data_IF_264511581390
#
_entry.id   IF_264511581390
#
_cell.length_a   1.000
_cell.length_b   1.000
_cell.length_c   1.000
_cell.angle_alpha   90.00
_cell.angle_beta   90.00
_cell.angle_gamma   90.00
#
_symmetry.space_group_name_H-M   'P 1'
#
loop_
_entity.id
_entity.type
_entity.pdbx_description
1 polymer ?
#
# COMPACT_ATOMS: atom_id res chain seq x y z
N UNK A 1 8.32 2.72 6.04
CA UNK A 1 9.24 3.76 5.72
C UNK A 1 8.32 5.16 5.90
N UNK A 2 8.64 6.43 5.62
CA UNK A 2 8.13 8.06 5.60
C UNK A 2 7.81 7.94 4.22
N UNK A 3 7.05 8.20 4.50
CA UNK A 3 7.00 8.90 2.85
C UNK A 3 7.92 9.71 1.97
N UNK A 4 8.78 10.09 0.98
CA UNK A 4 9.30 11.53 0.63
C UNK A 4 8.24 12.34 1.38
N UNK A 5 9.18 14.05 1.17
CA UNK A 5 8.34 15.02 1.86
C UNK A 5 7.18 15.05 0.55
N UNK A 6 5.88 16.28 1.04
CA UNK A 6 4.75 16.10 0.30
C UNK A 6 4.46 15.12 -0.22
N UNK A 7 4.52 13.68 0.42
CA UNK A 7 3.51 12.49 -0.15
C UNK A 7 3.38 11.63 0.82
N UNK A 8 2.03 10.91 0.26
CA UNK A 8 1.59 10.12 1.02
C UNK A 8 1.77 8.56 -0.12
N UNK A 9 1.61 7.76 0.81
CA UNK A 9 1.83 6.14 0.50
C UNK A 9 0.26 5.83 -0.14
N UNK A 10 0.04 5.21 -1.25
CA UNK A 10 -1.03 4.53 -1.49
C UNK A 10 -0.18 3.00 -2.47
N UNK A 11 -1.23 2.18 -1.24
CA UNK A 11 -1.18 0.85 -1.97
C UNK A 11 -1.90 0.22 -3.20
N UNK A 12 -0.78 0.14 -4.29
CA UNK A 12 -0.67 -0.64 -5.68
C UNK A 12 -1.04 -2.25 -5.40
N UNK A 13 -0.37 -2.82 -4.32
CA UNK A 13 -0.43 -4.03 -4.40
C UNK A 13 -0.59 -4.79 -3.32
N UNK A 14 -1.06 -5.49 -2.45
CA UNK A 14 -1.02 -6.09 -1.35
C UNK A 14 -1.94 -7.72 -1.79
N UNK A 15 -0.70 -8.32 -1.66
CA UNK A 15 -1.16 -9.71 -1.48
C UNK A 15 -1.91 -10.59 -0.47
N UNK A 16 -1.90 -9.60 1.05
CA UNK A 16 -2.86 -10.11 1.71
C UNK A 16 -4.52 -10.27 1.84
N UNK A 17 -4.59 -8.92 0.38
CA UNK A 17 -6.28 -9.19 0.39
C UNK A 17 -6.24 -10.13 -0.70
N UNK A 18 -7.69 -10.82 -1.22
CA UNK A 18 -7.94 -11.95 -2.23
C UNK A 18 -8.51 -10.65 -3.48
N UNK A 19 -8.13 -11.09 -4.56
CA UNK A 19 -8.47 -10.98 -6.04
C UNK A 19 -10.08 -10.43 -5.86
N UNK A 20 -10.15 -9.34 -6.59
CA UNK A 20 -9.76 -8.12 -6.97
C UNK A 20 -8.73 -7.58 -6.58
N UNK A 21 -9.07 -7.67 -4.90
CA UNK A 21 -8.49 -6.09 -4.27
C UNK A 21 -7.01 -6.57 -3.53
N UNK A 22 -6.53 -7.33 -4.32
CA UNK A 22 -4.75 -7.38 -4.30
C UNK A 22 -4.00 -6.33 -4.88
N UNK A 23 -4.70 -6.47 -6.44
CA UNK A 23 -3.64 -5.24 -7.11
C UNK A 23 -5.06 -4.14 -7.55
N UNK A 24 -4.41 -2.97 -7.46
CA UNK A 24 -5.28 -1.78 -7.68
C UNK A 24 -4.85 -0.52 -8.26
N UNK A 25 -4.58 -0.29 -9.49
CA UNK A 25 -3.70 0.14 -10.39
C UNK A 25 -3.35 1.96 -9.65
N UNK A 26 -4.47 2.28 -9.38
CA UNK A 26 -5.01 3.65 -9.33
C UNK A 26 -4.48 4.03 -7.78
N UNK A 27 -4.38 2.71 -6.96
CA UNK A 27 -3.59 2.85 -5.45
C UNK A 27 -4.85 3.19 -4.55
N UNK A 28 -4.52 2.46 -3.03
CA UNK A 28 -5.89 2.81 -2.02
C UNK A 28 -4.72 3.94 -0.92
N UNK A 29 -5.33 4.86 -0.66
CA UNK A 29 -4.53 6.20 0.42
C UNK A 29 -4.33 5.04 1.40
N UNK A 30 -3.17 4.97 2.15
CA UNK A 30 -2.42 4.76 3.41
C UNK A 30 -2.92 5.64 4.56
N UNK A 31 -3.96 6.17 5.17
CA UNK A 31 -3.85 6.74 6.17
C UNK A 31 -3.50 6.57 7.61
N UNK A 32 -3.26 5.62 7.69
CA UNK A 32 -2.34 4.96 9.06
C UNK A 32 -1.04 5.10 9.48
N UNK A 33 -0.66 5.03 10.88
CA UNK A 33 0.99 5.04 11.31
C UNK A 33 1.54 3.41 11.09
N UNK A 34 0.90 2.94 10.67
CA UNK A 34 1.90 1.31 10.45
C UNK A 34 0.65 0.44 9.89
N UNK A 35 1.07 -0.73 9.04
CA UNK A 35 0.75 -1.44 8.63
C UNK A 35 0.49 -2.99 8.68
N UNK A 36 -0.26 -3.76 8.34
CA UNK A 36 -0.29 -4.77 9.10
C UNK A 36 -0.11 -5.94 7.59
N UNK A 37 1.15 -7.17 7.78
CA UNK A 37 1.43 -7.50 6.70
C UNK A 37 1.77 -9.10 7.09
N UNK A 38 1.30 -9.92 6.66
CA UNK A 38 0.37 -11.23 7.01
C UNK A 38 2.10 -12.19 6.57
N UNK A 39 2.69 -13.02 7.23
CA UNK A 39 3.45 -14.06 6.57
C UNK A 39 3.43 -14.53 5.07
N UNK A 40 4.80 -14.66 4.41
CA UNK A 40 4.53 -14.80 3.30
C UNK A 40 3.54 -13.63 2.32
N UNK A 41 3.33 -12.67 2.58
CA UNK A 41 2.37 -11.58 1.33
C UNK A 41 3.98 -11.05 1.12
N UNK A 42 3.63 -9.79 0.17
CA UNK A 42 4.31 -8.60 -0.04
C UNK A 42 3.11 -7.94 0.27
N UNK A 43 3.48 -6.49 -0.16
CA UNK A 43 3.08 -4.87 -0.23
C UNK A 43 4.01 -3.95 -1.25
N UNK A 44 3.38 -3.54 -2.18
CA UNK A 44 3.92 -2.30 -3.35
C UNK A 44 2.78 -1.06 -2.79
N UNK A 45 4.07 -0.08 -2.31
CA UNK A 45 3.70 1.72 -1.89
C UNK A 45 3.77 2.53 -3.19
N UNK A 46 3.12 3.40 -3.78
CA UNK A 46 3.35 4.50 -4.60
C UNK A 46 3.18 5.64 -3.71
N UNK A 47 4.13 6.77 -3.59
CA UNK A 47 4.34 7.60 -3.54
C UNK A 47 3.41 8.31 -4.21
N UNK A 48 2.37 8.97 -3.91
CA UNK A 48 1.87 10.59 -4.33
C UNK A 48 1.90 11.51 -3.56
N UNK A 49 1.57 12.74 -4.68
CA UNK A 49 1.26 13.98 -3.45
C UNK A 49 -0.08 14.34 -2.75
#
# INVERSE_FOLDING_TARGET
PPPPHHKCWNRVVDTNLESPNDIVPEGVPFTGPKYRIAPYSSILLKAKP
#
